data_IF_118882525072
#
_entry.id   IF_118882525072
#
_cell.length_a   1.000
_cell.length_b   1.000
_cell.length_c   1.000
_cell.angle_alpha   90.00
_cell.angle_beta   90.00
_cell.angle_gamma   90.00
#
_symmetry.space_group_name_H-M   'P 1'
#
loop_
_entity.id
_entity.type
_entity.pdbx_description
1 polymer ?
#
# COMPACT_ATOMS: atom_id res chain seq x y z
N UNK A 1 15.26 27.17 -4.12
CA UNK A 1 13.88 26.67 -3.97
C UNK A 1 13.19 27.61 -3.34
N UNK A 2 12.62 28.55 -4.26
CA UNK A 2 11.87 29.91 -4.06
C UNK A 2 10.46 29.89 -3.95
N UNK A 3 10.05 30.50 -2.68
CA UNK A 3 9.00 30.61 -2.31
C UNK A 3 7.48 31.17 -3.12
N UNK A 4 7.76 31.21 -4.44
CA UNK A 4 6.57 31.66 -5.36
C UNK A 4 5.60 30.53 -6.11
N UNK A 5 6.04 29.43 -5.92
CA UNK A 5 4.96 28.19 -6.27
C UNK A 5 4.27 27.92 -5.50
N UNK A 6 3.76 28.32 -4.55
CA UNK A 6 2.87 28.33 -3.19
C UNK A 6 1.68 28.50 -3.34
N UNK A 7 1.44 29.32 -4.27
CA UNK A 7 -0.10 29.70 -4.60
C UNK A 7 -0.65 29.19 -5.80
N UNK A 8 -0.47 28.46 -6.58
CA UNK A 8 -1.05 27.54 -7.39
C UNK A 8 -2.13 27.01 -6.49
N UNK A 9 -3.09 26.81 -6.36
CA UNK A 9 -3.94 25.77 -6.51
C UNK A 9 -3.58 24.29 -6.77
N UNK A 10 -2.71 23.84 -5.92
CA UNK A 10 -1.99 22.34 -6.28
C UNK A 10 -3.42 21.73 -6.63
N UNK A 11 -4.04 21.04 -7.58
CA UNK A 11 -5.15 20.02 -7.43
C UNK A 11 -3.79 19.59 -7.34
N UNK A 12 -4.04 18.14 -6.54
CA UNK A 12 -3.92 16.84 -5.51
C UNK A 12 -3.59 15.86 -7.02
N UNK A 13 -4.64 15.93 -7.64
CA UNK A 13 -4.74 15.33 -8.93
C UNK A 13 -3.83 15.84 -10.38
N UNK A 14 -2.78 16.88 -10.49
CA UNK A 14 -2.56 16.96 -11.51
C UNK A 14 -1.48 16.88 -11.84
N UNK A 15 -0.65 16.12 -10.47
CA UNK A 15 0.33 15.00 -10.27
C UNK A 15 0.69 13.93 -9.33
N UNK A 16 -0.97 13.62 -9.53
CA UNK A 16 -1.33 12.21 -8.74
C UNK A 16 -0.50 11.12 -9.21
N UNK A 17 -0.52 10.31 -8.04
CA UNK A 17 -0.06 8.85 -8.23
C UNK A 17 -0.77 8.08 -8.91
N UNK A 18 -0.53 7.24 -10.40
CA UNK A 18 -1.67 6.84 -10.82
C UNK A 18 -1.97 5.16 -10.42
N UNK A 19 -0.89 4.46 -9.35
CA UNK A 19 -1.59 3.57 -8.71
C UNK A 19 -1.13 3.06 -7.60
N UNK A 20 -1.92 2.47 -6.41
CA UNK A 20 -1.51 2.63 -5.20
C UNK A 20 -0.30 2.18 -4.85
N UNK A 21 0.85 1.20 -5.56
CA UNK A 21 1.86 0.77 -5.63
C UNK A 21 2.92 2.00 -5.20
N UNK A 22 2.75 2.91 -7.04
CA UNK A 22 3.05 4.01 -7.29
C UNK A 22 3.53 4.85 -5.83
N UNK A 23 2.05 4.92 -4.98
CA UNK A 23 1.92 5.68 -4.20
C UNK A 23 2.78 4.86 -2.77
N UNK A 24 2.82 3.83 -3.04
CA UNK A 24 3.19 3.24 -1.07
C UNK A 24 4.85 3.36 -1.38
N UNK A 25 5.60 2.73 -3.13
CA UNK A 25 6.69 3.05 -2.92
C UNK A 25 7.59 4.79 -2.33
N UNK A 26 6.61 5.81 -3.28
CA UNK A 26 6.72 6.90 -3.31
C UNK A 26 6.75 7.49 -1.99
N UNK A 27 6.33 7.10 -0.78
CA UNK A 27 5.88 7.47 0.49
C UNK A 27 7.06 6.58 1.06
N UNK A 28 7.70 5.48 0.66
CA UNK A 28 8.91 4.68 1.05
C UNK A 28 7.75 3.88 2.09
N UNK A 29 7.01 3.41 2.01
CA UNK A 29 5.47 2.61 2.81
C UNK A 29 6.24 1.35 3.20
N UNK A 30 6.78 0.59 1.75
CA UNK A 30 7.16 -0.21 2.00
C UNK A 30 8.48 -1.15 2.36
N UNK A 31 9.39 -0.02 2.20
CA UNK A 31 10.94 -0.19 2.93
C UNK A 31 10.86 -0.70 4.56
N UNK A 32 11.60 -1.81 5.17
CA UNK A 32 11.56 -2.50 5.85
C UNK A 32 12.27 -1.46 7.34
N UNK A 33 13.55 -1.03 6.45
CA UNK A 33 15.02 -0.38 7.37
C UNK A 33 14.13 0.81 7.48
N UNK A 34 13.11 1.42 7.88
CA UNK A 34 12.77 2.45 8.52
C UNK A 34 12.05 2.79 9.69
N UNK A 35 11.54 3.62 10.45
CA UNK A 35 11.02 3.75 11.56
C UNK A 35 9.66 3.68 11.53
N UNK A 36 8.56 2.62 12.05
CA UNK A 36 7.78 1.80 12.23
C UNK A 36 6.73 3.28 12.37
N UNK A 37 5.48 3.12 11.67
CA UNK A 37 4.85 4.43 11.82
C UNK A 37 5.03 5.60 11.28
N UNK A 38 6.17 5.99 11.13
CA UNK A 38 6.89 7.84 10.83
C UNK A 38 6.10 7.04 8.92
N UNK A 39 7.09 6.81 8.19
CA UNK A 39 7.19 6.81 6.70
C UNK A 39 6.67 5.01 5.86
N UNK A 40 7.00 4.17 6.92
CA UNK A 40 6.54 2.42 6.59
C UNK A 40 5.09 1.95 6.90
N UNK A 41 4.55 1.12 6.86
CA UNK A 41 3.81 -0.09 6.90
C UNK A 41 4.66 -0.77 8.38
N UNK A 42 3.34 -1.24 9.29
CA UNK A 42 3.67 -2.11 10.53
C UNK A 42 4.41 -3.25 10.03
N UNK A 43 5.21 -4.13 10.56
CA UNK A 43 6.08 -5.14 10.20
C UNK A 43 4.63 -6.76 9.68
N UNK A 44 3.76 -6.43 10.38
CA UNK A 44 2.74 -7.47 10.13
C UNK A 44 2.19 -7.32 8.19
N UNK A 45 1.69 -6.01 8.69
CA UNK A 45 1.30 -5.30 7.02
C UNK A 45 1.83 -6.03 5.92
N UNK A 46 3.40 -5.64 5.84
CA UNK A 46 4.19 -6.01 5.13
C UNK A 46 4.99 -7.19 4.88
N UNK A 47 4.76 -8.19 6.03
CA UNK A 47 4.90 -9.33 5.88
C UNK A 47 3.21 -9.82 4.71
N UNK A 48 2.25 -9.36 5.69
CA UNK A 48 1.07 -9.86 4.56
C UNK A 48 1.22 -9.61 3.22
N UNK A 49 1.37 -8.76 2.61
CA UNK A 49 2.09 -7.94 1.41
C UNK A 49 2.68 -9.30 0.83
N UNK A 50 4.13 -9.47 1.61
CA UNK A 50 4.41 -10.72 0.64
C UNK A 50 3.76 -11.95 1.10
N UNK A 51 3.08 -12.51 1.58
CA UNK A 51 2.26 -13.02 1.47
C UNK A 51 1.39 -13.36 -0.11
N UNK A 52 0.97 -11.94 -0.13
CA UNK A 52 -0.25 -11.92 -0.79
C UNK A 52 0.69 -11.92 -2.77
N UNK A 53 1.22 -11.34 -2.49
CA UNK A 53 2.54 -10.95 -3.75
C UNK A 53 2.79 -12.30 -3.76
N UNK A 54 3.39 -13.29 -2.84
CA UNK A 54 3.68 -14.56 -3.43
C UNK A 54 2.97 -15.79 -3.45
N UNK A 55 1.81 -15.66 -3.53
CA UNK A 55 0.56 -16.67 -3.48
C UNK A 55 0.34 -16.68 -4.74
N UNK A 56 -0.49 -18.08 -5.18
CA UNK A 56 -1.01 -18.35 -6.39
C UNK A 56 -1.97 -17.90 -7.02
N UNK A 57 -2.21 -17.01 -6.50
CA UNK A 57 -3.70 -16.25 -7.03
C UNK A 57 -2.69 -14.85 -8.15
N UNK A 58 -3.37 -14.44 -9.54
CA UNK A 58 -2.95 -13.49 -9.93
C UNK A 58 -2.96 -12.36 -9.34
N UNK A 59 -2.28 -11.43 -9.66
CA UNK A 59 -1.96 -10.13 -8.81
C UNK A 59 -1.66 -9.57 -10.12
N UNK A 60 -2.96 -8.07 -10.31
CA UNK A 60 -2.24 -7.40 -11.65
C UNK A 60 -1.15 -6.70 -11.35
N UNK A 61 -0.57 -6.38 -12.30
CA UNK A 61 0.68 -6.05 -12.46
C UNK A 61 0.60 -4.35 -11.83
N UNK A 62 0.00 -3.80 -12.07
CA UNK A 62 -0.22 -2.31 -10.77
C UNK A 62 -0.07 -2.54 -9.43
N UNK A 63 -0.30 -3.90 -9.05
CA UNK A 63 -0.56 -4.05 -7.64
C UNK A 63 1.03 -4.53 -7.44
N UNK A 64 1.62 -4.94 -8.04
CA UNK A 64 2.94 -5.39 -7.54
C UNK A 64 4.28 -4.48 -7.56
N UNK A 65 4.95 -4.37 -6.36
CA UNK A 65 6.02 -3.22 -6.77
C UNK A 65 7.16 -3.71 -7.24
N UNK A 66 7.91 -2.50 -7.68
CA UNK A 66 9.37 -2.23 -8.20
C UNK A 66 10.06 -3.54 -7.44
N UNK A 67 10.66 -3.63 -8.91
CA UNK A 67 12.06 -5.04 -8.20
C UNK A 67 12.85 -4.65 -7.19
N UNK A 68 13.59 -3.68 -7.34
CA UNK A 68 13.87 -2.86 -6.48
C UNK A 68 13.81 -3.01 -4.96
N UNK A 69 12.52 -2.41 -4.44
CA UNK A 69 11.72 -2.41 -3.56
C UNK A 69 11.18 -3.39 -3.24
N UNK A 70 11.00 -4.64 -4.18
CA UNK A 70 10.48 -6.19 -3.78
C UNK A 70 11.92 -6.77 -2.98
N UNK A 71 13.22 -7.22 -3.63
CA UNK A 71 14.24 -7.51 -3.50
C UNK A 71 14.62 -7.10 -2.05
N UNK A 72 14.15 -5.74 -1.74
CA UNK A 72 14.86 -5.21 -0.16
C UNK A 72 13.76 -5.86 1.02
N UNK A 73 12.57 -5.68 0.62
CA UNK A 73 11.29 -6.64 1.28
C UNK A 73 11.43 -7.73 1.84
N UNK A 74 11.57 -8.61 0.13
CA UNK A 74 12.05 -9.91 0.65
C UNK A 74 13.33 -10.57 1.03
N UNK A 75 14.61 -9.90 1.63
CA UNK A 75 15.64 -10.21 2.04
C UNK A 75 15.60 -9.81 3.38
N UNK A 76 14.65 -8.88 3.98
CA UNK A 76 14.62 -8.88 5.44
C UNK A 76 14.01 -9.94 6.17
N UNK A 77 14.73 -10.05 6.93
CA UNK A 77 14.73 -11.45 8.12
C UNK A 77 13.99 -11.52 8.89
N UNK A 78 13.55 -10.36 9.52
CA UNK A 78 12.48 -10.16 10.34
C UNK A 78 10.96 -9.59 9.75
N UNK A 79 11.12 -9.59 8.71
CA UNK A 79 9.89 -9.96 7.72
C UNK A 79 9.45 -11.04 7.26
N UNK A 80 10.44 -11.85 7.00
CA UNK A 80 10.58 -13.34 6.53
C UNK A 80 10.15 -13.99 7.81
N UNK A 81 10.63 -14.26 9.06
CA UNK A 81 10.37 -14.70 10.30
C UNK A 81 8.68 -14.56 10.45
N UNK A 82 8.34 -13.26 10.64
CA UNK A 82 7.20 -12.93 10.75
C UNK A 82 6.25 -13.88 9.85
N UNK A 83 6.35 -14.03 8.26
CA UNK A 83 5.44 -14.10 7.31
C UNK A 83 5.71 -15.38 7.76
N UNK A 84 6.44 -16.48 8.43
CA UNK A 84 6.52 -17.58 9.08
C UNK A 84 4.97 -17.82 9.67
N UNK A 85 5.19 -16.72 10.65
CA UNK A 85 4.26 -17.22 12.06
C UNK A 85 3.21 -16.93 11.42
N UNK A 86 2.98 -15.56 10.64
CA UNK A 86 1.64 -15.58 9.54
C UNK A 86 0.64 -16.15 8.99
N UNK A 87 1.37 -17.28 8.60
CA UNK A 87 1.35 -17.83 7.68
C UNK A 87 0.58 -19.54 8.54
N UNK A 88 1.74 -19.96 9.80
CA UNK A 88 1.14 -20.36 10.68
C UNK A 88 -0.51 -20.05 11.33
N UNK A 89 -0.15 -19.31 11.77
CA UNK A 89 -1.87 -18.27 12.01
C UNK A 89 -2.71 -18.69 11.43
N UNK A 90 -2.38 -18.54 10.28
CA UNK A 90 -3.93 -17.99 8.86
C UNK A 90 -3.89 -19.98 8.79
N UNK A 91 -3.01 -21.05 8.67
CA UNK A 91 -3.35 -22.09 8.99
C UNK A 91 -4.41 -22.59 10.04
N UNK A 92 -3.94 -22.45 11.12
CA UNK A 92 -4.99 -22.91 12.27
C UNK A 92 -6.04 -22.15 12.85
N UNK A 93 -6.12 -20.59 11.57
CA UNK A 93 -7.56 -19.95 11.89
C UNK A 93 -7.24 -18.79 12.75
N UNK A 94 -6.20 -18.63 13.19
CA UNK A 94 -5.81 -17.59 14.80
C UNK A 94 -5.06 -16.57 14.12
N UNK A 95 -5.00 -16.24 12.58
CA UNK A 95 -4.82 -14.93 12.29
C UNK A 95 -5.87 -14.18 12.37
N UNK A 96 -5.60 -13.08 13.21
CA UNK A 96 -6.13 -11.64 12.99
C UNK A 96 -6.40 -10.91 12.14
N UNK A 97 -7.96 -10.38 11.57
CA UNK A 97 -7.29 -9.43 10.13
C UNK A 97 -7.32 -8.07 11.09
N UNK A 98 -6.29 -7.02 10.83
CA UNK A 98 -5.96 -5.70 10.95
C UNK A 98 -7.84 -4.89 11.20
N UNK A 99 -8.14 -4.32 11.80
CA UNK A 99 -8.86 -4.19 12.47
C UNK A 99 -8.70 -2.56 12.51
N UNK A 100 -9.11 -1.53 11.24
CA UNK A 100 -8.63 -0.27 11.33
C UNK A 100 -10.29 0.45 12.25
N UNK A 101 -9.59 1.21 12.97
CA UNK A 101 -10.64 2.33 14.44
C UNK A 101 -11.13 2.59 13.16
N UNK A 102 -12.59 2.43 14.07
CA UNK A 102 -13.74 3.98 12.98
C UNK A 102 -12.82 4.91 13.34
N UNK A 103 -13.17 5.77 12.01
CA UNK A 103 -12.85 7.59 12.01
C UNK A 103 -13.25 8.23 13.09
N UNK A 104 -12.39 8.66 14.23
CA UNK A 104 -12.63 9.65 15.54
C UNK A 104 -12.91 10.84 14.47
N UNK A 105 -13.66 11.85 15.17
CA UNK A 105 -13.82 13.42 14.83
C UNK A 105 -12.81 14.24 15.42
N UNK A 106 -11.98 13.76 16.41
CA UNK A 106 -10.75 14.35 16.84
C UNK A 106 -9.38 13.94 16.25
N UNK A 107 -9.42 13.06 15.21
CA UNK A 107 -8.75 13.38 13.88
C UNK A 107 -8.87 14.11 13.02
N UNK A 108 -9.63 14.74 12.94
CA UNK A 108 -10.33 15.96 11.97
C UNK A 108 -9.18 17.54 12.86
N UNK A 109 -8.37 17.86 11.90
CA UNK A 109 -7.63 18.78 12.39
C UNK A 109 -8.39 20.38 11.14
N UNK A 110 -8.43 21.50 11.79
CA UNK A 110 -9.88 22.33 11.52
C UNK A 110 -9.20 23.32 10.17
N UNK A 111 -7.38 22.84 9.77
CA UNK A 111 -6.66 23.45 8.94
C UNK A 111 -6.43 22.48 7.97
N UNK A 112 -7.23 21.31 8.27
CA UNK A 112 -6.89 20.39 6.35
C UNK A 112 -8.55 20.68 5.91
N UNK A 113 -7.87 20.89 4.83
CA UNK A 113 -9.28 20.71 3.70
C UNK A 113 -10.68 19.58 4.08
N UNK A 114 -11.19 20.22 4.31
CA UNK A 114 -12.57 18.99 4.29
C UNK A 114 -12.43 18.08 3.20
N UNK A 115 -13.19 16.93 3.56
CA UNK A 115 -13.63 15.87 2.89
C UNK A 115 -14.44 15.96 1.53
N UNK A 116 -15.50 16.72 1.76
CA UNK A 116 -16.34 17.23 1.32
C UNK A 116 -16.57 18.76 0.67
N UNK A 117 -16.20 18.98 -0.05
CA UNK A 117 -16.76 20.80 -0.91
C UNK A 117 -17.89 21.00 -0.62
N UNK A 118 -17.99 22.14 -0.50
CA UNK A 118 -19.76 23.18 -0.72
C UNK A 118 -20.33 22.24 -1.32
N UNK A 119 -21.75 21.77 -1.46
CA UNK A 119 -21.97 20.75 -2.58
C UNK A 119 -22.42 19.17 -2.31
N UNK A 120 -21.63 19.01 -1.24
CA UNK A 120 -21.24 17.44 -1.16
C UNK A 120 -20.55 16.62 -1.85
N UNK A 121 -20.10 17.16 -2.71
CA UNK A 121 -19.30 16.48 -3.62
C UNK A 121 -17.35 16.41 -2.73
N UNK A 122 -16.61 15.07 -2.91
CA UNK A 122 -15.45 15.04 -2.85
C UNK A 122 -14.58 16.10 -3.11
N UNK A 123 -13.56 16.23 -2.16
CA UNK A 123 -12.61 17.28 -2.37
C UNK A 123 -11.35 16.94 -3.24
N UNK A 124 -11.01 15.42 -2.94
CA UNK A 124 -10.63 14.49 -3.59
C UNK A 124 -11.06 14.19 -4.92
N UNK A 125 -10.25 14.19 -6.23
CA UNK A 125 -10.79 13.07 -7.28
C UNK A 125 -10.48 11.87 -7.28
N UNK A 126 -11.34 10.93 -8.10
CA UNK A 126 -11.30 9.49 -7.50
C UNK A 126 -9.82 9.38 -8.62
N UNK A 127 -9.34 8.23 -8.29
CA UNK A 127 -8.20 7.86 -9.09
C UNK A 127 -8.32 7.77 -10.64
N UNK A 128 -7.81 8.42 -11.89
CA UNK A 128 -7.95 8.58 -12.96
C UNK A 128 -8.15 6.87 -13.71
N UNK A 129 -7.39 6.04 -13.38
CA UNK A 129 -7.60 4.67 -13.96
C UNK A 129 -9.37 4.08 -13.22
N UNK A 130 -10.15 3.94 -14.16
CA UNK A 130 -11.13 2.41 -13.84
C UNK A 130 -10.10 1.14 -13.58
N UNK A 131 -9.54 0.39 -12.73
CA UNK A 131 -9.10 -0.49 -12.55
C UNK A 131 -10.36 -2.03 -12.76
N UNK A 132 -10.09 -2.63 -14.01
CA UNK A 132 -11.39 -3.88 -13.70
C UNK A 132 -10.50 -4.81 -13.13
N UNK A 133 -11.16 -5.37 -11.88
CA UNK A 133 -10.90 -5.96 -11.11
C UNK A 133 -11.87 -7.23 -10.98
N UNK A 134 -12.53 -7.45 -12.29
CA UNK A 134 -14.37 -8.30 -11.65
C UNK A 134 -13.47 -9.95 -12.22
N UNK A 135 -12.24 -9.97 -12.17
CA UNK A 135 -11.89 -11.19 -12.64
C UNK A 135 -10.87 -11.78 -11.87
N UNK A 136 -10.79 -12.58 -11.28
CA UNK A 136 -9.91 -13.18 -10.55
C UNK A 136 -9.30 -13.91 -11.24
N UNK A 137 -8.03 -14.03 -11.71
CA UNK A 137 -7.14 -15.04 -12.73
C UNK A 137 -6.55 -15.79 -11.58
N UNK A 138 -6.18 -17.11 -11.94
CA UNK A 138 -5.05 -18.16 -11.68
C UNK A 138 -3.48 -17.44 -11.90
N UNK A 139 -2.51 -17.63 -11.36
CA UNK A 139 -1.33 -16.74 -12.03
C UNK A 139 -0.66 -18.15 -12.67
N UNK A 140 -0.39 -18.47 -13.82
CA UNK A 140 0.28 -19.78 -14.04
C UNK A 140 1.76 -19.48 -13.07
N UNK A 141 2.05 -21.31 -12.89
CA UNK A 141 3.23 -21.60 -12.09
C UNK A 141 4.43 -20.55 -12.00
N UNK A 142 4.62 -19.65 -11.18
CA UNK A 142 5.73 -18.82 -11.16
C UNK A 142 6.89 -19.10 -12.05
N UNK A 143 7.41 -18.50 -13.22
CA UNK A 143 9.00 -18.21 -13.29
C UNK A 143 10.12 -17.86 -11.91
N UNK A 144 11.09 -18.17 -11.99
CA UNK A 144 12.01 -18.67 -11.16
C UNK A 144 12.40 -17.84 -9.79
N UNK A 145 12.01 -15.94 -10.66
CA UNK A 145 12.33 -15.13 -10.36
C UNK A 145 12.22 -14.57 -9.30
N UNK A 146 10.84 -15.04 -9.13
CA UNK A 146 9.81 -14.04 -7.89
C UNK A 146 9.75 -15.00 -6.63
N UNK A 147 9.83 -16.58 -6.71
CA UNK A 147 10.28 -17.49 -5.88
C UNK A 147 11.34 -17.20 -4.68
N UNK A 148 11.96 -15.84 -4.45
CA UNK A 148 12.84 -16.13 -3.48
C UNK A 148 12.60 -14.27 -2.46
N UNK A 149 11.26 -14.39 -2.39
CA UNK A 149 10.90 -15.12 -0.32
C UNK A 149 11.04 -16.19 -0.52
#
# INVERSE_FOLDING_TARGET
MSARSAIKQFKIDQGGLSTITELLETTEALDPSLMEFDKRLSDRALARIVKDLTSAYYVPNHWTPSTEVWKVLCNDRRIGALLVDITIEMREGEYKLPTVSSYSPNEFKPDYTPLMGPGGRPTALGPPTQVDDTNAVYRPVPTTSWRRC
#
